data_IF_976332299951
#
_entry.id   IF_976332299951
#
_cell.length_a   1.000
_cell.length_b   1.000
_cell.length_c   1.000
_cell.angle_alpha   90.00
_cell.angle_beta   90.00
_cell.angle_gamma   90.00
#
_symmetry.space_group_name_H-M   'P 1'
#
loop_
_entity.id
_entity.type
_entity.pdbx_description
1 polymer ?
#
# COMPACT_ATOMS: atom_id res chain seq x y z
N UNK A 1 3.15 -7.42 54.10
CA UNK A 1 2.82 -8.16 52.92
C UNK A 1 2.65 -6.95 51.92
N UNK A 2 3.74 -6.59 50.93
CA UNK A 2 3.92 -5.73 50.32
C UNK A 2 2.87 -6.44 48.61
N UNK A 3 2.43 -5.71 48.27
CA UNK A 3 1.25 -6.49 46.78
C UNK A 3 2.53 -6.42 45.82
N UNK A 4 2.99 -7.87 45.37
CA UNK A 4 4.03 -7.69 43.78
C UNK A 4 2.71 -7.37 42.76
N UNK A 5 4.06 -6.79 42.51
CA UNK A 5 3.52 -5.80 41.06
C UNK A 5 3.16 -7.09 40.03
N UNK A 6 1.87 -7.39 39.34
CA UNK A 6 1.20 -7.94 38.49
C UNK A 6 2.71 -7.86 37.14
N UNK A 7 3.20 -9.15 36.99
CA UNK A 7 4.01 -8.91 35.89
C UNK A 7 3.62 -10.00 34.92
N UNK A 8 2.73 -9.25 33.35
CA UNK A 8 2.19 -9.41 32.36
C UNK A 8 2.92 -10.24 31.94
N UNK A 9 2.69 -11.47 31.18
CA UNK A 9 3.02 -12.43 30.36
C UNK A 9 2.21 -12.85 29.10
N UNK A 10 3.37 -12.20 28.04
CA UNK A 10 2.49 -12.11 26.80
C UNK A 10 3.26 -13.54 25.90
N UNK A 11 2.12 -13.73 25.60
CA UNK A 11 2.15 -15.31 24.72
C UNK A 11 2.09 -14.70 23.23
N UNK A 12 2.79 -14.98 22.46
CA UNK A 12 2.40 -14.47 21.08
C UNK A 12 1.84 -15.65 20.45
N UNK A 13 0.96 -15.77 19.06
CA UNK A 13 0.74 -16.30 18.44
C UNK A 13 1.77 -17.15 17.79
N UNK A 14 1.23 -18.33 16.90
CA UNK A 14 2.61 -19.79 16.27
C UNK A 14 2.85 -18.34 15.31
N UNK A 15 1.73 -17.81 14.33
CA UNK A 15 2.08 -17.42 13.40
C UNK A 15 3.38 -15.61 13.71
N UNK A 16 3.38 -15.25 14.82
CA UNK A 16 4.37 -14.44 14.85
C UNK A 16 5.62 -14.58 15.26
N UNK A 17 5.97 -16.55 15.10
CA UNK A 17 7.24 -16.94 15.83
C UNK A 17 7.64 -17.55 14.00
N UNK A 18 6.70 -18.02 13.60
CA UNK A 18 7.11 -18.41 12.18
C UNK A 18 5.93 -18.33 11.34
N UNK A 19 6.23 -17.63 9.88
CA UNK A 19 5.10 -17.37 8.89
C UNK A 19 5.35 -17.61 7.84
N UNK A 20 4.84 -18.26 6.68
CA UNK A 20 5.72 -17.25 5.16
C UNK A 20 4.63 -16.62 4.79
N UNK A 21 5.66 -15.89 3.67
CA UNK A 21 4.78 -14.42 3.28
C UNK A 21 4.61 -14.60 1.88
N UNK A 22 3.58 -14.17 1.28
CA UNK A 22 3.87 -13.88 -0.53
C UNK A 22 3.63 -12.75 -0.67
N UNK A 23 4.00 -11.76 -1.71
CA UNK A 23 3.75 -10.41 -2.22
C UNK A 23 3.31 -10.61 -3.29
N UNK A 24 2.24 -9.69 -3.64
CA UNK A 24 1.96 -8.96 -4.61
C UNK A 24 1.10 -8.11 -4.89
N UNK A 25 1.08 -6.80 -6.00
CA UNK A 25 0.28 -5.95 -6.59
C UNK A 25 -0.65 -6.19 -6.49
N UNK A 26 -2.05 -6.01 -5.84
CA UNK A 26 -3.34 -6.13 -5.81
C UNK A 26 -3.36 -5.28 -7.71
N UNK A 27 -2.80 -4.20 -7.97
CA UNK A 27 -3.19 -3.45 -9.43
C UNK A 27 -2.62 -4.77 -10.38
N UNK A 28 -1.93 -5.49 -10.51
CA UNK A 28 -1.55 -6.55 -11.22
C UNK A 28 -2.65 -7.31 -11.39
N UNK A 29 -2.87 -8.33 -10.84
CA UNK A 29 -4.42 -9.03 -10.31
C UNK A 29 -5.13 -8.42 -12.14
N UNK A 30 -5.68 -8.93 -12.69
CA UNK A 30 -6.26 -8.72 -13.26
C UNK A 30 -6.52 -7.50 -14.52
N UNK A 31 -5.25 -6.94 -14.69
CA UNK A 31 -5.07 -5.82 -15.10
C UNK A 31 -4.84 -6.17 -16.51
N UNK A 32 -5.23 -5.26 -17.33
CA UNK A 32 -5.90 -5.44 -18.99
C UNK A 32 -4.48 -4.44 -19.54
N UNK A 33 -4.39 -4.69 -20.92
CA UNK A 33 -3.67 -3.34 -21.67
C UNK A 33 -4.11 -3.57 -22.93
N UNK A 34 -4.38 -2.63 -23.74
CA UNK A 34 -4.80 -2.06 -24.75
C UNK A 34 -4.10 -1.46 -25.22
N UNK A 35 -3.75 -2.00 -26.61
CA UNK A 35 -2.55 -2.22 -27.74
C UNK A 35 -2.84 -0.44 -28.34
N UNK A 36 -3.89 -0.11 -28.60
CA UNK A 36 -4.80 0.55 -29.44
C UNK A 36 -4.39 1.69 -29.14
N UNK A 37 -5.00 2.14 -27.49
CA UNK A 37 -4.78 3.53 -26.71
C UNK A 37 -3.54 3.71 -25.96
N UNK A 38 -2.63 2.44 -25.95
CA UNK A 38 -1.13 2.30 -25.21
C UNK A 38 -1.98 2.52 -23.74
N UNK A 39 -3.07 2.27 -23.37
CA UNK A 39 -3.57 2.20 -21.93
C UNK A 39 -3.50 0.38 -20.93
N UNK A 40 -3.16 0.97 -19.62
CA UNK A 40 -3.37 -0.05 -18.72
C UNK A 40 -4.88 0.21 -18.12
N UNK A 41 -5.47 -1.09 -17.48
CA UNK A 41 -6.27 -0.51 -17.13
C UNK A 41 -6.45 -1.50 -15.18
N UNK A 42 -6.05 -0.90 -14.03
CA UNK A 42 -5.54 -1.66 -12.89
C UNK A 42 -6.38 -2.76 -12.85
N UNK A 43 -6.11 -3.54 -12.16
CA UNK A 43 -6.89 -4.73 -11.16
C UNK A 43 -7.32 -4.25 -10.18
N UNK A 44 -8.35 -4.77 -9.30
CA UNK A 44 -8.63 -4.38 -8.04
C UNK A 44 -9.28 -5.58 -7.11
N UNK A 45 -9.24 -5.25 -5.63
CA UNK A 45 -9.35 -6.00 -4.91
C UNK A 45 -9.92 -7.22 -4.95
N UNK A 46 -11.22 -6.84 -6.20
CA UNK A 46 -11.80 -8.33 -5.94
C UNK A 46 -11.42 -9.24 -7.25
N UNK A 47 -10.57 -8.62 -8.15
CA UNK A 47 -9.82 -9.21 -8.78
C UNK A 47 -8.76 -10.44 -8.17
N UNK A 48 -8.60 -9.90 -6.92
CA UNK A 48 -7.49 -10.67 -6.53
C UNK A 48 -7.44 -12.01 -5.77
N UNK A 49 -8.94 -12.19 -5.99
CA UNK A 49 -9.33 -13.37 -4.93
C UNK A 49 -9.12 -14.71 -5.73
N UNK A 50 -8.78 -15.19 -6.82
CA UNK A 50 -7.96 -16.03 -7.02
C UNK A 50 -6.71 -15.89 -6.91
N UNK A 51 -5.84 -15.11 -6.87
CA UNK A 51 -4.45 -15.39 -6.74
C UNK A 51 -4.58 -15.75 -5.00
N UNK A 52 -5.96 -15.10 -3.94
CA UNK A 52 -5.40 -16.03 -2.65
C UNK A 52 -5.94 -16.89 -2.86
N UNK A 53 -6.84 -17.99 -3.48
CA UNK A 53 -6.61 -18.97 -3.77
C UNK A 53 -5.30 -19.85 -4.05
N UNK A 54 -5.00 -19.59 -5.24
CA UNK A 54 -3.34 -19.99 -5.48
C UNK A 54 -2.28 -19.99 -4.27
N UNK A 55 -2.31 -18.75 -3.31
CA UNK A 55 -1.25 -18.50 -2.51
C UNK A 55 -1.73 -19.37 -1.69
N UNK A 56 -2.99 -19.57 -1.22
CA UNK A 56 -2.97 -20.98 0.31
C UNK A 56 -2.74 -22.09 -0.42
N UNK A 57 -3.17 -22.08 -1.61
CA UNK A 57 -2.68 -23.75 -2.19
C UNK A 57 -1.49 -23.87 -1.88
N UNK A 58 -0.59 -23.00 -2.43
CA UNK A 58 0.75 -22.92 -2.11
C UNK A 58 1.63 -23.28 -0.24
N UNK A 59 0.68 -22.93 0.37
CA UNK A 59 0.74 -22.95 1.84
C UNK A 59 1.42 -22.14 2.45
N UNK A 60 1.29 -20.48 1.88
CA UNK A 60 1.39 -19.11 2.65
C UNK A 60 0.78 -18.89 3.41
N UNK A 61 1.11 -18.19 4.70
CA UNK A 61 0.15 -18.04 5.95
C UNK A 61 -0.30 -16.38 5.94
N UNK A 62 0.59 -15.65 5.35
CA UNK A 62 0.39 -14.16 4.81
C UNK A 62 0.72 -14.04 3.74
N UNK A 63 -0.67 -12.61 3.67
CA UNK A 63 0.02 -11.99 2.01
C UNK A 63 0.34 -10.76 2.32
N UNK A 64 1.34 -10.20 1.79
CA UNK A 64 1.63 -8.71 2.05
C UNK A 64 1.62 -7.75 1.20
N UNK A 65 0.73 -6.44 1.04
CA UNK A 65 0.52 -5.98 -0.27
C UNK A 65 1.69 -4.40 0.08
N UNK A 66 2.11 -4.39 -0.93
CA UNK A 66 2.73 -2.81 -1.47
C UNK A 66 1.23 -1.67 -0.74
N UNK A 67 1.28 -0.49 -0.31
CA UNK A 67 0.84 0.10 0.24
C UNK A 67 -0.49 0.39 -1.11
N UNK A 68 -1.65 0.43 -0.50
CA UNK A 68 -2.64 0.44 -1.33
C UNK A 68 -3.59 1.83 -1.15
N UNK A 69 -2.82 2.70 -1.03
CA UNK A 69 -3.34 4.08 -0.85
C UNK A 69 -3.24 5.46 -2.16
N UNK A 70 -3.66 6.31 -2.47
CA UNK A 70 -3.91 7.22 -3.46
C UNK A 70 -2.25 7.34 -3.52
N UNK A 71 -2.01 7.48 -5.10
CA UNK A 71 -0.43 7.91 -5.22
C UNK A 71 -0.14 9.27 -6.01
N UNK A 72 0.31 9.66 -5.40
CA UNK A 72 0.94 10.96 -5.67
C UNK A 72 1.58 11.25 -7.30
N UNK A 73 1.38 12.29 -7.69
CA UNK A 73 1.69 12.79 -9.10
C UNK A 73 3.02 13.34 -9.41
N UNK A 74 3.66 14.33 -8.47
CA UNK A 74 5.06 14.99 -8.15
C UNK A 74 5.88 14.01 -8.00
N UNK A 75 6.85 14.40 -8.50
CA UNK A 75 7.71 13.53 -9.09
C UNK A 75 7.77 11.70 -9.25
N UNK A 76 6.37 11.74 -9.97
CA UNK A 76 5.82 10.08 -10.48
C UNK A 76 7.15 9.79 -11.37
N UNK A 77 7.32 8.23 -11.67
CA UNK A 77 8.19 7.77 -12.35
C UNK A 77 7.13 6.99 -13.19
N UNK A 78 7.83 7.35 -14.52
CA UNK A 78 7.69 6.20 -15.43
C UNK A 78 8.08 4.40 -16.01
N UNK A 79 7.36 3.87 -17.21
CA UNK A 79 7.93 2.47 -17.06
C UNK A 79 9.51 2.66 -17.08
N UNK A 80 9.98 1.27 -16.12
CA UNK A 80 11.06 1.18 -15.39
C UNK A 80 11.73 1.99 -15.11
N UNK A 81 11.16 2.48 -14.02
CA UNK A 81 11.70 3.37 -13.04
C UNK A 81 12.07 4.66 -13.93
N UNK A 82 11.89 5.13 -15.10
CA UNK A 82 12.20 6.39 -15.72
C UNK A 82 11.93 7.75 -14.82
N UNK A 83 12.76 8.76 -15.10
CA UNK A 83 11.90 10.23 -14.44
C UNK A 83 11.63 10.74 -14.95
N UNK A 84 10.96 10.49 -16.58
CA UNK A 84 10.09 10.75 -17.21
C UNK A 84 9.00 9.72 -17.20
N UNK A 85 7.86 10.59 -16.50
CA UNK A 85 6.30 10.30 -16.99
C UNK A 85 5.55 10.83 -17.46
N UNK A 86 4.47 10.14 -17.92
CA UNK A 86 3.21 10.77 -18.37
C UNK A 86 2.02 10.26 -17.68
N UNK A 87 1.02 10.77 -17.94
CA UNK A 87 0.10 11.05 -17.36
C UNK A 87 -0.57 9.51 -17.09
N UNK A 88 -0.43 8.27 -18.32
CA UNK A 88 -0.85 7.61 -18.30
C UNK A 88 -0.04 6.03 -17.14
N UNK A 89 1.16 6.60 -16.93
CA UNK A 89 1.88 5.93 -15.79
C UNK A 89 1.46 5.76 -14.29
N UNK A 90 1.40 4.66 -13.99
CA UNK A 90 0.59 4.50 -12.69
C UNK A 90 1.46 5.11 -11.43
N UNK A 91 2.64 5.72 -11.36
CA UNK A 91 3.45 5.78 -10.57
C UNK A 91 3.75 4.40 -9.58
N UNK A 92 4.04 5.11 -8.38
CA UNK A 92 4.86 4.10 -7.11
C UNK A 92 3.89 4.07 -5.92
N UNK A 93 3.51 2.63 -5.71
CA UNK A 93 2.44 2.97 -4.45
C UNK A 93 3.31 3.24 -3.49
N UNK A 94 4.24 3.34 -3.53
CA UNK A 94 5.26 3.86 -2.24
C UNK A 94 5.35 5.43 -1.59
N UNK A 95 4.55 6.05 -2.64
CA UNK A 95 4.78 7.56 -3.08
C UNK A 95 2.97 8.42 -3.12
N UNK A 96 3.02 7.77 -1.20
CA UNK A 96 1.31 7.92 -0.90
C UNK A 96 1.42 9.31 -1.06
N UNK A 97 -0.44 9.27 -1.51
CA UNK A 97 -0.99 10.55 -0.90
C UNK A 97 -1.23 11.80 -2.78
N UNK A 98 -2.51 11.60 -2.62
CA UNK A 98 -2.72 12.54 -3.77
C UNK A 98 -4.16 13.20 -3.10
N UNK A 99 -4.88 14.32 -3.95
CA UNK A 99 -5.92 15.11 -3.95
C UNK A 99 -7.15 14.13 -3.51
N UNK A 100 -6.83 12.67 -4.13
CA UNK A 100 -8.12 12.03 -4.04
C UNK A 100 -8.11 10.73 -2.01
N UNK A 101 -6.85 11.28 -1.53
CA UNK A 101 -6.68 11.21 -0.05
C UNK A 101 -5.13 10.48 0.36
N UNK A 102 -5.12 10.06 0.90
CA UNK A 102 -3.78 9.81 1.95
C UNK A 102 -3.42 8.39 2.98
N UNK A 103 -2.74 8.44 3.20
CA UNK A 103 -2.61 6.82 4.65
C UNK A 103 -4.11 6.52 4.84
N UNK A 104 -5.13 7.56 4.98
CA UNK A 104 -6.54 6.80 5.39
C UNK A 104 -7.43 6.50 4.49
N UNK A 105 -7.18 6.70 2.62
CA UNK A 105 -8.30 6.18 1.67
C UNK A 105 -7.45 5.35 0.66
N UNK A 106 -8.46 4.34 0.57
CA UNK A 106 -8.06 3.27 -0.80
C UNK A 106 -7.44 4.16 -2.13
N UNK A 107 -6.48 3.68 -2.79
CA UNK A 107 -6.39 4.10 -4.19
C UNK A 107 -7.66 3.61 -5.06
N UNK A 108 -8.50 4.32 -5.84
CA UNK A 108 -10.11 4.41 -6.41
C UNK A 108 -9.72 3.12 -7.51
N UNK A 109 -8.80 3.26 -7.89
CA UNK A 109 -8.76 1.90 -9.20
C UNK A 109 -8.31 0.96 -8.56
N UNK A 110 -8.40 0.77 -7.65
CA UNK A 110 -8.75 -0.63 -6.79
C UNK A 110 -9.34 -0.96 -5.80
N UNK A 111 -10.56 0.07 -5.68
CA UNK A 111 -11.63 -0.10 -5.45
C UNK A 111 -12.23 0.67 -4.24
N UNK A 112 -12.77 0.17 -3.26
CA UNK A 112 -13.32 0.65 -2.35
C UNK A 112 -13.39 -0.05 -0.57
N UNK A 113 -13.38 0.30 0.64
CA UNK A 113 -13.54 -0.55 1.86
C UNK A 113 -14.37 -1.70 1.73
N UNK A 114 -15.32 -1.60 0.68
CA UNK A 114 -16.37 -2.59 1.11
C UNK A 114 -15.62 -3.76 -0.13
N UNK A 115 -15.14 -3.72 -1.27
CA UNK A 115 -14.01 -4.52 -1.58
C UNK A 115 -12.85 -4.75 -1.19
N UNK A 116 -12.28 -4.14 -0.23
CA UNK A 116 -11.28 -4.39 0.41
C UNK A 116 -11.85 -5.14 1.83
N UNK A 117 -12.39 -5.15 2.41
CA UNK A 117 -13.34 -6.17 3.00
C UNK A 117 -14.25 -7.34 2.92
N UNK A 118 -14.34 -7.33 1.39
CA UNK A 118 -14.77 -9.02 0.78
C UNK A 118 -13.56 -9.50 0.59
N UNK A 119 -11.98 -8.70 -0.16
CA UNK A 119 -10.65 -9.13 0.03
C UNK A 119 -10.08 -9.92 1.57
N UNK A 120 -10.26 -8.97 2.37
CA UNK A 120 -9.85 -9.65 3.65
C UNK A 120 -11.17 -10.77 4.33
N UNK A 121 -12.19 -10.90 3.85
CA UNK A 121 -13.04 -12.14 4.58
C UNK A 121 -12.80 -13.00 3.52
N UNK A 122 -11.97 -13.11 2.12
CA UNK A 122 -12.18 -13.73 1.24
C UNK A 122 -10.34 -15.01 2.23
N UNK A 123 -9.46 -13.68 2.49
CA UNK A 123 -8.18 -14.54 3.07
C UNK A 123 -8.82 -14.80 3.91
N UNK A 124 -9.53 -14.87 5.14
CA UNK A 124 -9.65 -15.52 6.19
C UNK A 124 -10.65 -16.72 6.08
N UNK A 125 -11.08 -16.84 5.43
CA UNK A 125 -11.68 -18.13 4.86
C UNK A 125 -10.82 -19.28 4.46
N UNK A 126 -9.59 -18.62 3.64
CA UNK A 126 -8.42 -19.22 3.22
C UNK A 126 -7.32 -19.34 4.37
N UNK A 127 -7.53 -19.15 5.58
CA UNK A 127 -6.88 -18.92 6.69
C UNK A 127 -5.51 -18.31 6.39
N UNK A 128 -5.40 -17.19 5.49
CA UNK A 128 -4.64 -16.26 5.19
C UNK A 128 -5.19 -15.34 6.03
N UNK A 129 -3.54 -14.62 6.59
CA UNK A 129 -3.73 -13.20 7.01
C UNK A 129 -3.08 -11.92 5.53
N UNK A 130 -3.90 -10.90 6.06
CA UNK A 130 -3.34 -9.47 4.86
C UNK A 130 -2.21 -9.15 6.31
N UNK A 131 -1.11 -9.01 5.49
CA UNK A 131 0.10 -7.33 6.10
C UNK A 131 0.02 -6.36 4.71
N UNK A 132 -0.37 -5.33 5.51
CA UNK A 132 -0.52 -4.18 4.49
C UNK A 132 0.97 -3.25 5.01
N UNK A 133 1.47 -3.17 3.85
CA UNK A 133 2.79 -2.21 3.80
C UNK A 133 2.46 -0.46 4.53
N UNK A 134 3.02 -0.14 5.26
CA UNK A 134 2.60 0.94 6.43
C UNK A 134 4.03 2.09 5.71
N UNK A 135 4.06 2.19 4.47
CA UNK A 135 5.45 3.47 4.44
C UNK A 135 4.88 4.98 4.86
N UNK A 136 5.65 5.47 5.77
CA UNK A 136 5.44 6.77 6.84
C UNK A 136 5.93 7.60 5.71
N UNK A 137 6.48 7.46 4.50
CA UNK A 137 7.02 8.97 3.96
C UNK A 137 5.51 8.85 3.07
N UNK A 138 5.77 10.44 2.76
CA UNK A 138 4.61 10.61 1.64
C UNK A 138 4.80 11.77 0.73
N UNK A 139 4.46 11.63 -0.33
CA UNK A 139 3.73 12.36 -2.06
C UNK A 139 3.79 13.90 -1.17
N UNK A 140 4.27 15.35 -1.99
CA UNK A 140 3.96 16.33 -1.97
C UNK A 140 2.79 16.65 -1.75
N UNK A 141 2.15 15.80 -2.53
CA UNK A 141 0.75 16.16 -2.90
C UNK A 141 -0.10 15.94 -1.99
N UNK A 142 0.23 14.60 -1.21
CA UNK A 142 -0.65 14.58 0.52
C UNK A 142 -1.32 15.18 0.90
N UNK A 143 -2.73 15.31 0.59
CA UNK A 143 -3.89 16.18 2.02
C UNK A 143 -2.70 16.55 3.04
N UNK A 144 -2.43 15.83 4.03
CA UNK A 144 -1.89 16.64 5.24
C UNK A 144 -0.50 17.72 4.99
N UNK A 145 0.10 17.72 3.89
CA UNK A 145 0.97 18.74 3.79
C UNK A 145 0.72 20.12 3.71
N UNK A 146 -0.95 20.41 3.43
CA UNK A 146 -1.91 21.20 3.82
C UNK A 146 -2.33 21.55 5.01
N UNK A 147 -2.77 20.76 5.18
CA UNK A 147 -4.13 20.17 6.45
C UNK A 147 -2.56 20.18 7.94
N UNK A 148 -1.92 19.63 7.99
CA UNK A 148 -0.58 19.31 9.35
C UNK A 148 0.67 19.62 8.61
N UNK A 149 0.90 20.96 8.47
CA UNK A 149 2.56 21.31 7.58
C UNK A 149 3.13 20.97 8.30
N UNK A 150 3.09 20.87 10.04
CA UNK A 150 4.11 20.76 11.37
C UNK A 150 4.39 19.37 10.98
N UNK A 151 4.02 18.15 10.47
CA UNK A 151 4.35 16.97 10.64
C UNK A 151 5.44 16.89 9.17
N UNK A 152 5.93 17.96 8.68
CA UNK A 152 6.70 17.99 7.75
C UNK A 152 7.64 18.77 7.78
N UNK A 153 8.82 18.25 7.81
CA UNK A 153 10.17 18.94 7.98
C UNK A 153 10.34 20.11 6.89
N UNK A 154 10.24 21.04 6.49
CA UNK A 154 10.91 22.39 5.79
C UNK A 154 12.44 22.81 5.78
N UNK A 155 12.70 23.14 4.67
CA UNK A 155 14.02 24.00 4.57
C UNK A 155 13.60 25.67 4.82
N UNK A 156 14.63 26.33 4.76
CA UNK A 156 14.75 27.50 5.75
C UNK A 156 13.82 28.44 4.46
N UNK A 157 13.84 27.98 3.02
CA UNK A 157 13.13 28.67 2.03
C UNK A 157 11.66 28.56 2.25
N UNK A 158 11.22 27.55 3.08
CA UNK A 158 9.29 27.01 2.80
C UNK A 158 9.39 25.89 2.24
N UNK A 159 10.60 25.26 1.66
CA UNK A 159 10.17 24.58 0.78
C UNK A 159 10.34 23.07 1.67
N UNK A 160 9.40 21.61 0.78
CA UNK A 160 9.75 20.73 1.87
C UNK A 160 11.11 20.02 2.04
N UNK A 161 11.35 19.37 2.76
CA UNK A 161 12.98 18.81 2.84
C UNK A 161 12.54 17.54 2.36
N UNK A 162 13.12 16.34 1.70
CA UNK A 162 12.61 15.39 0.98
C UNK A 162 13.74 14.53 1.74
N UNK A 163 13.29 13.36 2.00
CA UNK A 163 14.15 12.56 2.87
C UNK A 163 15.30 12.30 2.01
N UNK A 164 14.57 12.08 0.43
CA UNK A 164 15.43 10.99 -0.64
C UNK A 164 16.09 12.40 -1.65
N UNK A 165 17.17 12.29 -2.21
CA UNK A 165 17.30 12.87 -3.67
C UNK A 165 18.08 12.14 -4.77
N UNK A 166 17.41 12.14 -5.67
CA UNK A 166 16.17 13.03 -6.46
C UNK A 166 14.79 12.51 -5.41
N UNK A 167 14.09 13.25 -5.01
CA UNK A 167 12.73 12.69 -4.51
C UNK A 167 11.87 11.77 -5.65
N UNK A 168 11.40 10.76 -4.66
CA UNK A 168 10.28 9.84 -5.49
C UNK A 168 9.10 10.15 -5.21
#
# INVERSE_FOLDING_TARGET
VSPTADFPIFVDRRKALFASWYEFFPRSEGATYDAETDTWTSGTFDDCHQRLEEVAAMGFDVVYFPPIHPIGTAFKKGKNNSLDATEKDPGSPWAVGSPDGGHDAIHPDLGDWESFDRLVAKARQLGIEIALDFALQASPDHPWVADHPEWFTTRLDGTIAYAENPPK
#
